data_IF_440944744487
#
_entry.id   IF_440944744487
#
_cell.length_a   1.000
_cell.length_b   1.000
_cell.length_c   1.000
_cell.angle_alpha   90.00
_cell.angle_beta   90.00
_cell.angle_gamma   90.00
#
_symmetry.space_group_name_H-M   'P 1'
#
loop_
_entity.id
_entity.type
_entity.pdbx_description
1 polymer ?
#
# COMPACT_ATOMS: atom_id res chain seq x y z
N UNK A 1 3.53 -4.92 -9.66
CA UNK A 1 2.61 -4.67 -9.98
C UNK A 1 1.30 -5.12 -9.56
N UNK A 2 0.59 -3.80 -9.94
CA UNK A 2 -1.11 -4.57 -9.64
C UNK A 2 -1.50 -5.08 -10.67
N UNK A 3 -2.41 -6.21 -10.22
CA UNK A 3 -2.85 -7.05 -11.46
C UNK A 3 -4.00 -6.41 -12.28
N UNK A 4 -3.80 -6.44 -13.78
CA UNK A 4 -4.84 -5.84 -14.23
C UNK A 4 -6.37 -5.70 -13.70
N UNK A 5 -6.66 -5.18 -13.01
CA UNK A 5 -8.00 -5.66 -12.25
C UNK A 5 -8.54 -4.19 -11.50
N UNK A 6 -9.17 -3.49 -12.85
CA UNK A 6 -10.26 -2.64 -11.91
C UNK A 6 -11.50 -3.08 -11.87
N UNK A 7 -11.96 -4.23 -12.10
CA UNK A 7 -13.45 -4.62 -12.53
C UNK A 7 -13.72 -5.55 -11.29
N UNK A 8 -14.57 -5.45 -10.76
CA UNK A 8 -15.33 -6.50 -9.64
C UNK A 8 -14.88 -7.98 -9.78
N UNK A 9 -15.34 -8.25 -11.48
CA UNK A 9 -15.14 -9.49 -11.85
C UNK A 9 -13.41 -10.46 -11.75
N UNK A 10 -13.12 -9.58 -11.86
CA UNK A 10 -11.35 -9.29 -12.31
C UNK A 10 -10.76 -9.57 -10.65
N UNK A 11 -11.46 -8.69 -9.76
CA UNK A 11 -11.01 -9.14 -8.07
C UNK A 11 -11.57 -10.43 -7.83
N UNK A 12 -12.60 -10.85 -7.84
CA UNK A 12 -12.88 -12.36 -7.47
C UNK A 12 -12.33 -13.33 -8.33
N UNK A 13 -12.23 -12.99 -9.51
CA UNK A 13 -11.24 -14.27 -10.15
C UNK A 13 -9.28 -14.03 -9.75
N UNK A 14 -8.77 -12.99 -9.27
CA UNK A 14 -7.83 -13.51 -8.22
C UNK A 14 -7.74 -13.77 -7.30
N UNK A 15 -9.30 -13.35 -6.44
CA UNK A 15 -9.31 -14.08 -4.98
C UNK A 15 -9.29 -15.73 -5.30
N UNK A 16 -10.12 -16.06 -6.59
CA UNK A 16 -10.26 -17.16 -7.00
C UNK A 16 -8.65 -17.76 -7.37
N UNK A 17 -8.18 -17.55 -8.07
CA UNK A 17 -6.80 -17.84 -8.63
C UNK A 17 -5.62 -18.03 -7.41
N UNK A 18 -5.63 -18.73 -6.73
CA UNK A 18 -4.65 -18.90 -5.28
C UNK A 18 -2.93 -18.44 -6.31
N UNK A 19 -2.63 -17.32 -5.75
CA UNK A 19 -1.25 -16.46 -6.02
C UNK A 19 -0.33 -17.13 -5.05
N UNK A 20 0.10 -17.87 -5.47
CA UNK A 20 1.47 -18.78 -4.83
C UNK A 20 2.39 -17.85 -4.51
N UNK A 21 3.32 -16.75 -3.68
CA UNK A 21 4.26 -16.03 -3.32
C UNK A 21 4.13 -16.00 -2.08
N UNK A 22 5.24 -15.25 -1.78
CA UNK A 22 5.87 -14.92 0.00
C UNK A 22 4.74 -13.52 0.27
N UNK A 23 4.22 -13.95 1.15
CA UNK A 23 3.20 -12.57 2.29
C UNK A 23 4.63 -12.16 2.98
N UNK A 24 4.12 -10.61 2.84
CA UNK A 24 5.02 -9.50 2.90
C UNK A 24 4.87 -9.68 4.78
N UNK A 25 3.59 -9.27 5.10
CA UNK A 25 3.81 -9.58 6.83
C UNK A 25 4.42 -10.59 7.58
N UNK A 26 4.72 -11.57 6.44
CA UNK A 26 6.01 -12.78 7.46
C UNK A 26 6.85 -12.69 6.75
N UNK A 27 7.26 -11.87 5.63
CA UNK A 27 8.67 -12.18 4.80
C UNK A 27 9.36 -10.92 4.79
N UNK A 28 8.97 -10.07 4.83
CA UNK A 28 9.53 -8.63 4.15
C UNK A 28 11.24 -8.48 5.04
N UNK A 29 11.27 -8.67 5.94
CA UNK A 29 12.64 -8.09 6.98
C UNK A 29 13.63 -9.58 6.08
N UNK A 30 13.24 -10.70 6.15
CA UNK A 30 13.82 -11.76 5.41
C UNK A 30 14.53 -11.28 3.82
N UNK A 31 13.82 -10.41 2.87
CA UNK A 31 13.82 -10.30 1.51
C UNK A 31 14.68 -9.26 1.28
N UNK A 32 14.67 -9.05 -0.21
CA UNK A 32 15.70 -7.64 -0.36
C UNK A 32 14.65 -6.48 -0.26
N UNK A 33 14.17 -5.84 0.84
CA UNK A 33 13.20 -5.26 1.53
C UNK A 33 13.32 -3.55 0.69
N UNK A 34 14.54 -3.48 0.51
CA UNK A 34 14.52 -1.92 0.08
C UNK A 34 14.10 -2.06 -1.20
N UNK A 35 14.31 -2.96 -2.19
CA UNK A 35 13.62 -2.64 -3.43
C UNK A 35 12.50 -3.14 -3.60
N UNK A 36 11.93 -3.93 -2.84
CA UNK A 36 10.38 -3.93 -2.44
C UNK A 36 9.56 -2.73 -2.03
N UNK A 37 10.25 -2.28 -1.01
CA UNK A 37 9.74 -1.03 -1.01
C UNK A 37 9.69 0.13 -1.65
N UNK A 38 10.73 0.14 -2.70
CA UNK A 38 10.73 0.82 -4.18
C UNK A 38 9.57 0.01 -4.99
N UNK A 39 9.38 -0.87 -4.85
CA UNK A 39 8.24 -1.51 -5.80
C UNK A 39 6.62 -0.79 -5.16
N UNK A 40 6.23 -1.12 -4.13
CA UNK A 40 5.23 -0.62 -3.50
C UNK A 40 5.15 1.13 -3.55
N UNK A 41 6.31 1.81 -3.19
CA UNK A 41 6.00 3.03 -3.27
C UNK A 41 5.26 3.12 -5.16
N UNK A 42 5.71 2.67 -6.32
CA UNK A 42 5.43 3.02 -7.72
C UNK A 42 4.29 2.26 -7.95
N UNK A 43 3.69 1.06 -7.26
CA UNK A 43 2.86 0.04 -7.27
C UNK A 43 1.51 1.04 -6.79
N UNK A 44 1.45 1.93 -5.84
CA UNK A 44 0.92 2.48 -5.23
C UNK A 44 0.27 4.00 -5.95
N UNK A 45 1.73 4.23 -6.69
CA UNK A 45 1.69 5.35 -7.21
C UNK A 45 0.65 5.64 -8.79
N UNK A 46 0.56 3.72 -9.28
CA UNK A 46 -0.17 3.42 -10.65
C UNK A 46 -1.32 3.43 -9.56
N UNK A 47 -2.04 2.95 -8.78
CA UNK A 47 -3.27 2.68 -8.34
C UNK A 47 -3.98 3.97 -7.97
N UNK A 48 -3.22 4.91 -7.12
CA UNK A 48 -3.47 6.21 -6.87
C UNK A 48 -4.18 6.87 -8.00
N UNK A 49 -3.20 6.98 -9.15
CA UNK A 49 -3.12 8.17 -10.42
C UNK A 49 -4.52 7.60 -11.49
N UNK A 50 -5.04 6.01 -10.49
CA UNK A 50 -6.31 5.84 -11.38
C UNK A 50 -7.46 6.27 -10.37
N UNK A 51 -7.18 6.51 -9.42
CA UNK A 51 -8.09 7.05 -8.20
C UNK A 51 -9.03 5.75 -7.70
N UNK A 52 -7.97 4.84 -7.37
CA UNK A 52 -8.09 3.80 -6.70
C UNK A 52 -7.54 3.62 -5.26
N UNK A 53 -8.83 3.01 -4.42
CA UNK A 53 -8.09 3.14 -3.07
C UNK A 53 -8.31 1.20 -2.85
N UNK A 54 -7.46 0.69 -2.23
CA UNK A 54 -7.15 -0.05 -1.65
C UNK A 54 -8.09 -0.68 -0.34
N UNK A 55 -8.18 0.48 0.32
CA UNK A 55 -9.06 0.47 1.42
C UNK A 55 -8.41 -0.90 2.66
N UNK A 56 -7.93 -1.75 2.47
CA UNK A 56 -6.69 -2.60 3.31
C UNK A 56 -5.47 -2.22 3.32
N UNK A 57 -4.58 -1.46 3.03
CA UNK A 57 -3.58 -1.53 2.41
C UNK A 57 -2.76 -1.81 3.90
N UNK A 58 -2.19 -3.31 3.98
CA UNK A 58 -1.28 -3.50 4.55
C UNK A 58 -0.49 -4.62 4.27
N UNK A 59 0.69 -5.02 4.55
CA UNK A 59 1.69 -5.87 4.24
C UNK A 59 1.31 -7.34 4.54
N UNK A 60 -0.13 -7.43 4.95
CA UNK A 60 -0.60 -8.71 4.59
C UNK A 60 -1.78 -8.74 3.57
N UNK A 61 -1.89 -8.33 2.78
CA UNK A 61 -2.24 -7.70 1.60
C UNK A 61 -1.12 -7.65 0.47
N UNK A 62 -0.03 -7.93 0.63
CA UNK A 62 0.89 -7.85 -0.38
C UNK A 62 1.71 -9.25 -0.38
N UNK A 63 2.11 -9.79 -1.69
CA UNK A 63 2.33 -10.81 -2.12
C UNK A 63 3.59 -10.28 -3.23
N UNK A 64 4.83 -11.25 -2.73
CA UNK A 64 6.00 -11.01 -3.72
C UNK A 64 6.03 -12.59 -4.56
N UNK A 65 5.88 -12.52 -5.71
CA UNK A 65 6.26 -13.84 -6.32
C UNK A 65 7.44 -13.24 -7.92
N UNK A 66 8.24 -14.12 -7.89
CA UNK A 66 9.29 -14.48 -9.01
C UNK A 66 9.31 -12.53 -9.01
N UNK A 67 10.02 -11.99 -8.46
CA UNK A 67 10.24 -10.71 -8.01
C UNK A 67 9.46 -9.72 -8.40
N UNK A 68 8.28 -10.03 -8.37
CA UNK A 68 7.05 -8.81 -8.71
C UNK A 68 6.23 -8.41 -7.31
N UNK A 69 5.43 -7.68 -7.02
CA UNK A 69 4.97 -7.50 -5.88
C UNK A 69 3.39 -7.39 -6.63
N UNK A 70 2.75 -8.05 -5.84
CA UNK A 70 0.90 -7.72 -5.77
C UNK A 70 0.20 -7.59 -4.70
N UNK A 71 -0.43 -6.88 -4.97
CA UNK A 71 -1.40 -6.21 -3.82
C UNK A 71 -3.20 -6.88 -4.14
N UNK A 72 -3.45 -7.97 -2.97
CA UNK A 72 -4.28 -8.46 -3.02
C UNK A 72 -5.57 -8.26 -2.16
N UNK A 73 -6.79 -8.76 -2.10
CA UNK A 73 -7.52 -8.51 -1.43
C UNK A 73 -8.23 -6.99 -1.70
N UNK A 74 -9.36 -6.84 -2.48
CA UNK A 74 -9.53 -5.29 -2.38
C UNK A 74 -10.83 -5.28 -2.31
N UNK A 75 -11.35 -6.27 -1.63
CA UNK A 75 -12.74 -6.07 -1.32
C UNK A 75 -13.26 -4.72 -0.20
N UNK A 76 -12.09 -4.16 0.40
CA UNK A 76 -12.54 -2.45 0.59
C UNK A 76 -12.50 -1.59 -0.10
N UNK A 77 -11.98 -1.97 -1.55
CA UNK A 77 -11.47 -0.73 -2.26
C UNK A 77 -12.18 -0.65 -2.97
N UNK A 78 -12.51 0.95 -3.38
CA UNK A 78 -13.68 1.70 -4.61
C UNK A 78 -12.61 3.02 -4.66
N UNK A 79 -13.32 3.66 -5.91
CA UNK A 79 -12.77 4.70 -6.32
C UNK A 79 -12.87 5.89 -5.76
N UNK A 80 -12.03 7.19 -5.52
CA UNK A 80 -12.02 8.37 -5.26
C UNK A 80 -10.83 8.68 -5.45
N UNK A 81 -11.54 10.07 -6.03
CA UNK A 81 -9.57 11.03 -6.31
C UNK A 81 -9.88 12.35 -5.03
N UNK A 82 -10.37 11.90 -4.24
CA UNK A 82 -10.04 12.39 -2.81
C UNK A 82 -8.68 12.45 -2.09
N UNK A 83 -8.23 13.22 -2.08
CA UNK A 83 -6.81 13.17 -1.05
C UNK A 83 -6.77 12.51 -0.03
N UNK A 84 -8.23 13.10 0.86
CA UNK A 84 -7.66 12.29 2.23
C UNK A 84 -7.77 11.08 1.81
N UNK A 85 -8.81 10.40 1.19
CA UNK A 85 -8.77 8.86 1.11
C UNK A 85 -7.38 8.38 0.29
N UNK A 86 -6.79 9.04 0.10
CA UNK A 86 -5.75 8.67 -1.03
C UNK A 86 -4.53 8.68 0.34
N UNK A 87 -4.66 9.61 1.03
CA UNK A 87 -3.60 9.72 2.34
C UNK A 87 -3.91 8.67 3.52
N UNK A 88 -5.54 8.40 3.56
CA UNK A 88 -5.84 7.34 4.65
C UNK A 88 -5.39 6.04 3.66
N UNK A 89 -4.89 5.84 2.91
CA UNK A 89 -4.26 4.51 2.14
C UNK A 89 -3.36 4.15 3.32
N UNK A 90 -2.40 5.17 2.62
CA UNK A 90 -0.57 5.36 3.06
C UNK A 90 -0.65 5.51 4.47
N UNK A 91 -1.67 6.10 5.35
CA UNK A 91 -1.57 6.12 6.54
C UNK A 91 -1.76 4.32 7.36
N UNK A 92 -2.42 3.65 6.44
CA UNK A 92 -2.89 2.36 6.91
C UNK A 92 -1.29 1.46 6.50
N UNK A 93 -1.07 1.96 5.88
CA UNK A 93 0.21 1.45 5.43
C UNK A 93 1.24 1.91 6.18
N UNK A 94 1.36 2.47 6.93
CA UNK A 94 2.56 3.35 7.57
C UNK A 94 2.23 2.49 9.31
N UNK A 95 0.83 2.33 9.39
CA UNK A 95 0.76 1.54 10.56
C UNK A 95 0.87 0.21 10.41
N UNK A 96 0.73 -0.69 9.40
CA UNK A 96 1.17 -2.24 9.25
C UNK A 96 2.26 -2.21 9.41
N UNK A 97 3.23 -1.20 8.85
CA UNK A 97 5.34 -1.29 8.77
C UNK A 97 5.10 -1.27 10.28
N UNK A 98 4.87 -0.09 10.85
CA UNK A 98 5.42 0.49 12.67
C UNK A 98 5.04 -1.29 13.25
N UNK A 99 3.67 -1.72 13.22
CA UNK A 99 3.20 -2.66 13.95
C UNK A 99 3.88 -4.32 13.59
N UNK A 100 4.37 -4.43 12.33
CA UNK A 100 4.64 -5.91 12.01
C UNK A 100 6.25 -5.87 11.49
N UNK A 101 6.75 -4.65 11.15
CA UNK A 101 8.22 -4.73 10.55
C UNK A 101 8.74 -3.21 11.63
N UNK A 102 8.87 -3.37 12.73
CA UNK A 102 8.68 -2.54 13.74
C UNK A 102 10.49 -2.34 13.38
N UNK A 103 11.41 -2.91 13.05
CA UNK A 103 12.63 -3.28 13.06
C UNK A 103 13.32 -2.39 12.16
N UNK A 104 12.59 -2.50 10.97
CA UNK A 104 12.78 -1.88 9.83
C UNK A 104 12.17 -0.37 9.54
N UNK A 105 10.84 -0.15 10.07
CA UNK A 105 9.90 0.87 10.28
C UNK A 105 10.33 2.29 9.67
N UNK A 106 10.94 2.65 9.86
CA UNK A 106 10.93 4.49 9.66
C UNK A 106 11.77 4.22 7.94
N UNK A 107 12.85 3.46 7.90
CA UNK A 107 13.59 3.16 6.53
C UNK A 107 12.96 3.07 5.74
N UNK A 108 11.84 1.59 5.56
CA UNK A 108 11.08 1.48 4.87
C UNK A 108 9.95 2.33 4.46
N UNK A 109 9.15 3.04 5.07
CA UNK A 109 8.33 3.71 5.09
C UNK A 109 9.15 5.37 4.05
N UNK A 110 10.03 5.32 4.53
CA UNK A 110 10.55 6.78 3.98
C UNK A 110 11.05 6.34 2.29
N UNK A 111 11.31 5.00 2.16
CA UNK A 111 11.77 4.72 0.43
C UNK A 111 10.18 4.35 0.18
N UNK A 112 8.90 3.96 0.53
CA UNK A 112 8.07 3.82 0.21
C UNK A 112 7.68 5.48 -0.28
N UNK A 113 7.55 6.36 0.21
CA UNK A 113 6.82 7.69 -0.03
C UNK A 113 8.55 8.11 -1.12
N UNK A 114 9.77 7.98 -1.45
CA UNK A 114 10.48 8.54 -1.95
C UNK A 114 9.89 8.21 -3.30
N UNK A 115 9.42 6.90 -3.45
CA UNK A 115 8.97 6.22 -4.70
C UNK A 115 7.52 6.44 -5.44
N UNK A 116 6.62 7.03 -3.57
CA UNK A 116 5.20 7.40 -4.26
C UNK A 116 5.54 9.28 -5.36
N UNK A 117 5.09 8.86 -6.37
CA UNK A 117 4.94 10.03 -7.59
C UNK A 117 3.35 10.17 -8.31
N UNK A 118 2.50 9.83 -7.31
CA UNK A 118 0.80 10.28 -7.49
C UNK A 118 0.87 11.48 -7.66
N UNK A 119 -0.04 11.91 -9.04
CA UNK A 119 -0.78 13.35 -8.78
C UNK A 119 -1.17 13.70 -7.15
N UNK A 120 -0.75 14.98 -6.94
CA UNK A 120 -1.27 15.42 -5.61
C UNK A 120 0.01 15.17 -4.56
N UNK A 121 0.79 14.46 -5.12
CA UNK A 121 1.66 13.57 -4.07
C UNK A 121 2.20 14.47 -2.49
N UNK A 122 2.76 15.33 -3.35
CA UNK A 122 2.84 16.37 -1.44
C UNK A 122 2.39 16.87 -0.69
N UNK A 123 0.91 16.83 -1.39
CA UNK A 123 -0.89 17.34 -0.88
C UNK A 123 -0.91 15.84 0.04
N UNK A 124 -0.86 14.52 -0.30
CA UNK A 124 -1.04 13.64 -0.36
C UNK A 124 -0.37 13.26 1.11
N UNK A 125 1.12 12.93 1.08
CA UNK A 125 1.67 13.31 2.15
C UNK A 125 1.28 14.16 3.18
N UNK A 126 1.56 15.36 2.97
CA UNK A 126 1.24 16.65 4.18
C UNK A 126 -0.16 15.84 5.21
N UNK A 127 -1.22 15.61 3.93
CA UNK A 127 -2.82 14.69 4.87
C UNK A 127 -1.94 13.68 6.08
N UNK A 128 -1.37 12.70 5.87
CA UNK A 128 -0.99 11.76 6.80
C UNK A 128 -0.74 12.42 8.18
N UNK A 129 0.23 13.46 7.87
CA UNK A 129 0.51 14.18 8.99
C UNK A 129 -0.53 14.58 9.49
N UNK A 130 -1.78 15.42 9.02
CA UNK A 130 -3.06 16.16 9.36
C UNK A 130 -3.88 14.56 10.14
N UNK A 131 -3.84 13.64 9.08
CA UNK A 131 -4.45 12.20 9.73
C UNK A 131 -3.66 11.91 11.24
N UNK A 132 -2.95 11.85 11.31
CA UNK A 132 -2.00 11.49 12.85
C UNK A 132 -2.03 12.78 13.88
N UNK A 133 -2.16 13.75 13.43
CA UNK A 133 -2.47 14.88 14.33
C UNK A 133 -4.37 14.34 14.84
N UNK A 134 -4.96 14.29 14.14
CA UNK A 134 -6.72 13.96 14.86
C UNK A 134 -6.42 12.78 15.53
N UNK A 135 -5.78 11.65 15.10
CA UNK A 135 -5.75 10.62 15.92
C UNK A 135 -5.02 10.84 17.53
N UNK A 136 -4.11 12.13 17.63
CA UNK A 136 -3.15 12.31 19.12
C UNK A 136 -4.58 13.24 19.33
N UNK A 137 -5.86 13.77 18.81
CA UNK A 137 -6.13 14.53 20.14
C UNK A 137 -7.65 14.00 20.55
N UNK A 138 -7.94 13.03 19.60
CA UNK A 138 -9.14 11.84 19.86
C UNK A 138 -9.46 11.62 21.37
N UNK A 139 -8.37 12.09 22.28
CA UNK A 139 -8.71 11.23 23.72
C UNK A 139 -9.24 12.34 24.22
#
# INVERSE_FOLDING_TARGET
PVPEILSSDNLEKIEMEFIEGKKLSENLENLDWKKICEQIGRTLTKIHNQDIIHGDLTTSNMILKNKKLYLIDFGLGFHSHKIEDKAVDLHLLKQSLNAKHFSIFPEAFDIIIKNYNAKESELIIKRIETIEKRGRYKF
#
